data_IF_448868400031
#
_entry.id   IF_448868400031
#
_cell.length_a   1.000
_cell.length_b   1.000
_cell.length_c   1.000
_cell.angle_alpha   90.00
_cell.angle_beta   90.00
_cell.angle_gamma   90.00
#
_symmetry.space_group_name_H-M   'P 1'
#
loop_
_entity.id
_entity.type
_entity.pdbx_description
1 polymer ?
#
# COMPACT_ATOMS: atom_id res chain seq x y z
N UNK A 1 -13.37 -10.54 0.53
CA UNK A 1 -12.26 -9.85 0.85
C UNK A 1 -13.05 -9.05 2.11
N UNK A 2 -11.77 -8.77 3.44
CA UNK A 2 -12.60 -7.78 4.39
C UNK A 2 -11.96 -6.68 4.88
N UNK A 3 -10.72 -6.80 4.18
CA UNK A 3 -10.47 -5.04 4.42
C UNK A 3 -10.12 -4.66 2.36
N UNK A 4 -10.01 -3.08 2.33
CA UNK A 4 -8.85 -2.55 1.12
C UNK A 4 -7.82 -1.56 1.73
N UNK A 5 -6.78 -2.17 1.85
CA UNK A 5 -5.56 -1.43 1.71
C UNK A 5 -5.26 -0.41 0.97
N UNK A 6 -5.37 1.23 0.81
CA UNK A 6 -5.69 2.07 0.05
C UNK A 6 -3.81 2.68 0.64
N UNK A 7 -3.34 2.58 -0.56
CA UNK A 7 -1.75 3.24 -0.55
C UNK A 7 -1.37 4.52 -1.25
N UNK A 8 -1.18 5.63 -1.19
CA UNK A 8 -0.83 6.08 -1.74
C UNK A 8 0.84 6.58 -2.19
N UNK A 9 0.87 6.44 -3.41
CA UNK A 9 2.36 7.31 -4.62
C UNK A 9 2.49 8.30 -5.19
N UNK A 10 3.46 8.62 -5.17
CA UNK A 10 4.06 9.68 -6.60
C UNK A 10 5.34 9.31 -6.98
N UNK A 11 5.73 8.94 -8.01
CA UNK A 11 7.31 9.09 -8.50
C UNK A 11 8.30 8.24 -7.88
N UNK A 12 7.51 7.16 -7.01
CA UNK A 12 8.68 6.21 -6.32
C UNK A 12 8.56 4.52 -6.13
N UNK A 13 8.77 4.18 -7.05
CA UNK A 13 8.82 2.86 -7.42
C UNK A 13 9.46 1.97 -6.73
N UNK A 14 10.21 2.37 -6.13
CA UNK A 14 11.24 1.66 -5.60
C UNK A 14 10.73 1.70 -3.97
N UNK A 15 10.50 2.59 -3.57
CA UNK A 15 10.16 2.23 -2.37
C UNK A 15 8.30 1.70 -1.94
N UNK A 16 7.87 1.70 -3.33
CA UNK A 16 6.53 1.22 -3.02
C UNK A 16 6.93 -0.47 -3.60
N UNK A 17 7.85 -0.70 -4.11
CA UNK A 17 8.12 -1.88 -4.27
C UNK A 17 8.10 -2.57 -3.11
N UNK A 18 9.42 -2.14 -2.16
CA UNK A 18 9.23 -2.55 -1.07
C UNK A 18 8.40 -2.80 -0.11
N UNK A 19 7.18 -2.13 0.29
CA UNK A 19 5.98 -2.01 0.60
C UNK A 19 5.10 -3.42 0.23
N UNK A 20 5.16 -3.25 -0.63
CA UNK A 20 4.09 -4.27 -1.38
C UNK A 20 4.63 -5.88 -1.63
N UNK A 21 6.55 -5.86 -1.08
CA UNK A 21 7.05 -7.03 -0.80
C UNK A 21 6.43 -7.21 0.56
N UNK A 22 6.39 -6.51 1.79
CA UNK A 22 5.46 -6.87 3.38
C UNK A 22 4.43 -6.92 2.80
N UNK A 23 3.75 -6.07 2.24
CA UNK A 23 1.92 -6.90 2.02
C UNK A 23 2.16 -8.19 1.67
N UNK A 24 3.25 -8.69 0.34
CA UNK A 24 2.50 -10.55 -0.02
C UNK A 24 3.32 -10.87 0.88
N UNK A 25 3.83 -10.81 2.29
CA UNK A 25 3.98 -11.71 3.49
C UNK A 25 3.18 -11.77 4.75
N UNK A 26 2.09 -10.90 3.97
CA UNK A 26 0.51 -10.52 5.40
C UNK A 26 0.15 -12.01 6.13
N UNK A 27 -0.05 -12.19 7.14
CA UNK A 27 -0.13 -13.66 7.90
C UNK A 27 -1.93 -13.64 7.74
N UNK A 28 -2.77 -12.53 7.44
CA UNK A 28 -4.15 -12.87 6.46
C UNK A 28 -3.95 -11.66 5.51
N UNK A 29 -4.66 -12.80 4.28
CA UNK A 29 -4.73 -12.90 3.22
C UNK A 29 -5.60 -12.44 2.21
N UNK A 30 -7.03 -12.11 3.22
CA UNK A 30 -8.19 -11.98 2.26
C UNK A 30 -8.34 -10.44 2.80
N UNK A 31 -7.46 -9.54 1.51
CA UNK A 31 -7.61 -8.15 1.44
C UNK A 31 -7.30 -8.07 0.44
N UNK A 32 -7.62 -7.27 -0.45
CA UNK A 32 -7.11 -6.37 -1.95
C UNK A 32 -6.35 -4.90 -1.62
N UNK A 33 -5.23 -4.71 -2.61
CA UNK A 33 -4.61 -3.26 -2.26
C UNK A 33 -5.08 -2.64 -3.63
N UNK A 34 -5.60 -1.07 -3.03
CA UNK A 34 -5.53 -0.12 -4.03
C UNK A 34 -4.32 1.01 -4.12
N UNK A 35 -4.29 1.12 -5.29
CA UNK A 35 -2.98 2.30 -5.04
C UNK A 35 -3.77 3.17 -5.57
N UNK A 36 -3.01 4.66 -4.90
CA UNK A 36 -3.86 5.48 -5.26
C UNK A 36 -2.52 7.05 -6.02
N UNK A 37 -2.34 6.60 -6.93
CA UNK A 37 -1.24 7.44 -7.60
C UNK A 37 -1.84 8.57 -8.24
N UNK A 38 -1.21 9.31 -7.43
CA UNK A 38 -1.27 11.09 -8.11
C UNK A 38 -0.58 11.32 -9.32
N UNK A 39 -0.60 10.55 -10.25
CA UNK A 39 0.41 10.96 -11.96
C UNK A 39 1.51 10.58 -11.67
N UNK A 40 2.07 9.20 -11.49
CA UNK A 40 3.69 9.06 -11.49
C UNK A 40 3.86 8.57 -13.17
N UNK A 41 5.03 8.45 -13.54
CA UNK A 41 5.00 8.03 -14.94
C UNK A 41 5.02 7.00 -15.05
N UNK A 42 5.25 5.95 -16.23
CA UNK A 42 4.93 4.61 -16.39
C UNK A 42 6.05 3.33 -15.50
N UNK A 43 7.23 4.12 -14.82
CA UNK A 43 8.06 3.74 -14.41
C UNK A 43 7.24 2.72 -12.59
N UNK A 44 5.92 3.22 -12.43
CA UNK A 44 6.02 2.84 -11.45
C UNK A 44 4.78 1.49 -11.65
N UNK A 45 3.80 1.75 -12.85
CA UNK A 45 2.97 0.79 -13.78
C UNK A 45 3.40 -0.15 -14.08
N UNK A 46 5.14 -0.12 -14.89
CA UNK A 46 5.63 -1.21 -15.23
C UNK A 46 6.45 -1.97 -13.74
N UNK A 47 6.19 -1.67 -12.63
CA UNK A 47 6.56 -2.07 -10.80
C UNK A 47 5.19 -2.82 -11.09
N UNK A 48 4.67 -2.29 -10.59
CA UNK A 48 3.13 -3.23 -10.91
C UNK A 48 2.65 -4.26 -11.27
N UNK A 49 3.26 -4.16 -12.63
CA UNK A 49 2.99 -5.31 -13.51
C UNK A 49 3.84 -6.45 -13.02
N UNK A 50 4.88 -5.96 -12.78
CA UNK A 50 6.05 -6.84 -12.01
C UNK A 50 5.23 -8.01 -11.54
N UNK A 51 5.21 -7.00 -9.91
CA UNK A 51 4.68 -7.27 -8.78
C UNK A 51 3.43 -8.39 -8.74
N UNK A 52 2.51 -7.70 -9.48
CA UNK A 52 1.38 -9.26 -9.99
C UNK A 52 1.58 -10.49 -10.33
N UNK A 53 2.38 -10.21 -11.21
CA UNK A 53 3.22 -11.58 -11.85
C UNK A 53 4.27 -12.29 -10.78
N UNK A 54 4.21 -11.99 -9.53
CA UNK A 54 5.68 -12.51 -8.93
C UNK A 54 4.76 -12.64 -7.27
N UNK A 55 3.79 -12.33 -7.43
CA UNK A 55 2.60 -12.02 -5.84
C UNK A 55 1.36 -12.52 -6.03
N UNK A 56 0.85 -13.15 -5.17
CA UNK A 56 -0.76 -13.58 -5.30
C UNK A 56 -1.38 -12.52 -4.85
N UNK A 57 -0.91 -11.05 -4.67
CA UNK A 57 -1.24 -9.88 -4.28
C UNK A 57 -2.31 -9.31 -5.12
N UNK A 58 -3.65 -8.86 -5.00
CA UNK A 58 -5.08 -8.19 -5.70
C UNK A 58 -5.09 -7.29 -5.74
N UNK A 59 -4.57 -6.60 -6.68
CA UNK A 59 -3.74 -5.01 -6.67
C UNK A 59 -4.70 -4.15 -7.99
N UNK A 60 -5.51 -3.33 -7.53
CA UNK A 60 -6.14 -2.12 -8.39
C UNK A 60 -5.39 -0.69 -8.29
N UNK A 61 -5.12 -0.49 -9.41
CA UNK A 61 -3.99 0.89 -9.64
C UNK A 61 -5.27 1.94 -10.18
N UNK A 62 -4.91 2.60 -9.34
CA UNK A 62 -6.15 4.20 -9.46
C UNK A 62 -5.09 5.41 -10.04
N UNK A 63 -4.90 5.90 -11.09
CA UNK A 63 -4.17 6.71 -11.55
C UNK A 63 -4.76 8.51 -12.23
N UNK A 64 -4.63 8.94 -11.87
CA UNK A 64 -5.07 10.05 -12.76
C UNK A 64 -3.68 11.05 -13.25
N UNK A 65 -3.97 11.93 -14.22
CA UNK A 65 -2.42 12.75 -14.59
C UNK A 65 -1.95 13.71 -13.77
N UNK A 66 -1.04 13.96 -13.64
CA UNK A 66 -0.22 14.61 -13.11
C UNK A 66 -0.48 16.52 -13.04
N UNK A 67 -1.80 17.03 -12.16
CA UNK A 67 -1.63 18.32 -12.21
C UNK A 67 -1.44 18.69 -10.85
N UNK A 68 -0.22 18.30 -10.52
CA UNK A 68 0.54 18.85 -9.05
C UNK A 68 0.09 18.08 -8.19
N UNK A 69 0.12 18.61 -6.62
CA UNK A 69 -0.12 17.82 -5.73
C UNK A 69 -1.54 17.47 -5.46
N UNK A 70 -2.19 16.55 -5.93
CA UNK A 70 -3.77 16.36 -5.47
C UNK A 70 -4.08 14.71 -5.15
N UNK A 71 -3.17 14.69 -4.09
CA UNK A 71 -3.08 13.36 -2.71
C UNK A 71 -4.81 12.90 -2.73
N UNK A 72 -5.71 14.08 -1.89
CA UNK A 72 -6.63 13.96 -1.33
C UNK A 72 -7.80 13.88 -2.62
N UNK A 73 -7.81 14.45 -3.64
CA UNK A 73 -8.58 13.96 -4.88
C UNK A 73 -8.29 12.58 -5.41
N UNK A 74 -7.31 11.99 -5.87
CA UNK A 74 -6.46 10.35 -5.53
C UNK A 74 -7.34 9.59 -5.06
N UNK A 75 -6.78 10.04 -3.41
CA UNK A 75 -7.56 8.93 -2.32
C UNK A 75 -8.80 9.27 -2.58
N UNK A 76 -9.78 9.86 -2.72
CA UNK A 76 -11.45 10.14 -2.74
C UNK A 76 -11.67 8.93 -3.92
N UNK A 77 -10.97 9.03 -5.25
CA UNK A 77 -11.43 7.89 -6.16
C UNK A 77 -10.80 6.83 -5.73
N UNK A 78 -9.36 6.60 -5.10
CA UNK A 78 -9.63 5.24 -4.49
C UNK A 78 -10.60 4.48 -3.65
N UNK A 79 -10.76 5.04 -2.51
CA UNK A 79 -11.68 4.85 -1.59
C UNK A 79 -13.24 4.48 -2.70
N UNK A 80 -13.73 5.16 -4.03
CA UNK A 80 -14.86 4.63 -4.33
C UNK A 80 -14.57 3.26 -5.13
N UNK A 81 -12.98 3.22 -5.43
CA UNK A 81 -12.99 1.83 -6.25
C UNK A 81 -12.71 0.23 -5.52
N UNK A 82 -13.01 0.85 -3.58
CA UNK A 82 -12.84 -0.06 -2.66
C UNK A 82 -14.15 -1.12 -2.94
N UNK A 83 -14.18 -2.40 -2.45
CA UNK A 83 -14.72 -3.55 -2.43
C UNK A 83 -15.07 -3.80 -0.83
N UNK A 84 -14.79 -3.32 -0.13
CA UNK A 84 -14.62 -3.76 1.56
C UNK A 84 -15.28 -2.69 2.28
N UNK A 85 -16.20 -2.82 2.90
CA UNK A 85 -16.44 -1.40 4.51
C UNK A 85 -15.06 -1.66 5.12
N UNK A 86 -14.10 -1.89 5.45
CA UNK A 86 -13.36 -1.57 5.94
C UNK A 86 -12.04 -1.29 5.15
N UNK A 87 -11.61 -0.16 5.31
CA UNK A 87 -10.33 0.80 4.97
C UNK A 87 -9.32 1.09 5.39
N UNK A 88 -8.00 1.05 4.96
CA UNK A 88 -6.96 0.75 5.99
C UNK A 88 -5.99 1.88 4.95
N UNK A 89 -5.60 3.26 5.25
CA UNK A 89 -4.90 3.98 4.66
C UNK A 89 -3.76 4.03 4.89
N UNK A 90 -2.78 3.72 3.94
CA UNK A 90 -0.98 4.42 3.97
C UNK A 90 -0.28 4.74 2.89
N UNK A 91 0.88 4.71 3.60
CA UNK A 91 1.27 5.46 2.83
C UNK A 91 2.52 4.47 1.83
N UNK A 92 3.45 5.22 0.15
CA UNK A 92 4.17 3.88 -0.22
C UNK A 92 5.61 3.88 -0.19
N UNK A 93 5.67 4.42 1.26
CA UNK A 93 6.97 4.32 1.83
C UNK A 93 6.98 3.80 3.26
N UNK A 94 5.77 3.21 3.75
CA UNK A 94 5.76 2.28 5.01
C UNK A 94 5.72 0.97 4.74
N UNK A 95 6.96 0.44 5.27
CA UNK A 95 6.85 -1.19 4.84
C UNK A 95 5.97 -1.97 6.58
N UNK A 96 4.90 -2.68 6.01
CA UNK A 96 3.94 -3.04 6.80
C UNK A 96 4.84 -4.28 7.62
N UNK A 97 4.50 -4.41 9.08
CA UNK A 97 4.61 -5.55 9.71
C UNK A 97 3.57 -6.63 9.34
N UNK A 98 4.58 -7.95 9.19
CA UNK A 98 3.77 -9.17 8.74
C UNK A 98 2.10 -9.49 9.64
N UNK A 99 1.97 -8.83 10.72
CA UNK A 99 0.43 -8.93 10.99
C UNK A 99 -0.20 -7.95 11.28
N UNK A 100 -0.03 -6.56 10.36
CA UNK A 100 -0.38 -5.50 9.91
C UNK A 100 -1.91 -5.47 9.75
N UNK A 101 -2.45 -5.63 8.74
CA UNK A 101 -3.29 -6.39 8.14
C UNK A 101 -4.30 -7.07 9.34
N UNK A 102 -3.94 -8.24 9.40
CA UNK A 102 -4.54 -8.98 11.22
C UNK A 102 -5.06 -8.06 12.00
N UNK A 103 -4.23 -7.39 12.74
CA UNK A 103 -4.20 -6.41 13.70
C UNK A 103 -5.52 -5.22 13.37
N UNK A 104 -5.58 -4.79 12.36
CA UNK A 104 -6.14 -3.90 11.98
C UNK A 104 -7.62 -4.60 11.83
N UNK A 105 -7.87 -6.33 11.60
CA UNK A 105 -9.03 -6.81 11.21
C UNK A 105 -9.49 -7.27 12.73
N UNK A 106 -8.51 -7.30 13.44
CA UNK A 106 -8.67 -8.25 14.87
C UNK A 106 -9.32 -6.92 16.01
N UNK A 107 -8.69 -5.74 15.82
CA UNK A 107 -9.33 -4.86 16.66
C UNK A 107 -10.30 -3.69 16.04
N UNK A 108 -10.63 -3.75 14.81
CA UNK A 108 -11.93 -2.80 14.63
C UNK A 108 -13.10 -2.81 15.12
N UNK A 109 -14.22 -2.31 15.85
CA UNK A 109 -15.02 -2.00 16.57
C UNK A 109 -16.03 -0.97 15.00
N UNK A 110 -17.08 -1.24 15.53
CA UNK A 110 -17.78 0.04 14.75
C UNK A 110 -18.24 1.32 15.25
N UNK A 111 -18.17 2.44 14.43
CA UNK A 111 -18.26 3.79 14.73
C UNK A 111 -16.96 4.12 15.32
N UNK A 112 -16.09 3.49 15.07
CA UNK A 112 -14.42 3.55 15.57
C UNK A 112 -13.39 3.66 14.04
N UNK A 113 -12.02 4.15 14.62
CA UNK A 113 -10.92 4.43 13.53
C UNK A 113 -9.72 3.63 14.75
N UNK A 114 -8.97 3.09 13.59
CA UNK A 114 -7.45 3.09 14.72
C UNK A 114 -6.44 3.92 13.88
N UNK A 115 -5.76 4.18 15.06
CA UNK A 115 -4.49 4.68 14.61
C UNK A 115 -3.19 4.10 15.00
N UNK A 116 -2.93 4.09 13.53
CA UNK A 116 -1.16 3.32 13.44
C UNK A 116 -0.26 3.91 14.01
N UNK A 117 1.01 3.15 14.46
CA UNK A 117 2.13 4.54 14.60
C UNK A 117 3.05 3.54 13.47
N UNK A 118 4.05 4.37 12.93
CA UNK A 118 5.22 4.17 11.86
C UNK A 118 6.86 4.39 13.05
N UNK A 119 8.16 3.55 12.28
CA UNK A 119 8.79 3.96 13.20
C UNK A 119 10.03 4.55 11.89
N UNK A 120 10.41 5.97 11.81
CA UNK A 120 10.76 6.52 11.19
C UNK A 120 12.20 5.47 10.56
N UNK A 121 12.83 5.57 9.95
CA UNK A 121 14.48 4.58 9.70
C UNK A 121 14.95 5.88 8.73
N UNK A 122 16.54 5.86 8.91
CA UNK A 122 17.17 6.52 8.26
C UNK A 122 17.40 6.33 6.61
N UNK A 123 17.48 7.44 5.99
CA UNK A 123 17.92 7.24 4.32
C UNK A 123 18.70 6.16 4.27
N UNK A 124 20.03 6.19 4.73
CA UNK A 124 21.01 5.44 4.91
C UNK A 124 20.47 3.69 4.95
N UNK A 125 20.07 3.37 6.39
CA UNK A 125 19.21 2.26 6.25
C UNK A 125 18.16 2.19 5.46
N UNK A 126 17.15 2.45 5.40
CA UNK A 126 16.27 2.48 3.99
C UNK A 126 16.81 2.20 2.53
N UNK A 127 17.75 2.44 2.22
CA UNK A 127 18.52 2.01 0.86
C UNK A 127 18.86 0.79 0.68
N UNK A 128 19.67 0.51 2.22
CA UNK A 128 20.02 -0.58 2.01
C UNK A 128 19.18 -2.16 2.04
N UNK A 129 17.92 -1.89 2.74
CA UNK A 129 16.86 -2.80 3.29
C UNK A 129 16.39 -3.33 1.80
N UNK A 130 16.64 -4.85 1.74
CA UNK A 130 16.41 -5.32 0.28
C UNK A 130 15.27 -6.87 0.28
N UNK A 131 14.43 -6.49 -0.64
CA UNK A 131 13.14 -7.89 -0.55
C UNK A 131 13.16 -9.01 0.17
N UNK A 132 15.02 -9.41 0.65
CA UNK A 132 15.26 -10.37 1.06
C UNK A 132 14.88 -9.91 2.33
N UNK A 133 15.25 -9.31 3.32
CA UNK A 133 15.25 -8.44 4.51
C UNK A 133 13.93 -8.39 4.95
N UNK A 134 12.45 -8.32 3.95
CA UNK A 134 10.97 -7.67 4.31
C UNK A 134 10.36 -8.96 4.36
N UNK A 135 10.80 -10.22 3.38
CA UNK A 135 9.96 -10.99 2.99
C UNK A 135 10.98 -12.42 4.39
N UNK A 136 11.52 -12.36 4.62
CA UNK A 136 12.14 -13.24 5.36
C UNK A 136 11.53 -13.62 6.95
#
# INVERSE_FOLDING_TARGET
MKASVIISTYNSPEWLEKVLWGYSVQTFTDFEIIIADDGSTSSTSEMLKTMLKNTDLKINHIWHKDEGFQKTRILNKAVLATKTDYIIFTDGDCIPRKDFVKAHISHREDNTFLSGGHFPLSMTISNLIRKDDIIA
#
